data_IF_675300620664
#
_entry.id   IF_675300620664
#
_cell.length_a   1.000
_cell.length_b   1.000
_cell.length_c   1.000
_cell.angle_alpha   90.00
_cell.angle_beta   90.00
_cell.angle_gamma   90.00
#
_symmetry.space_group_name_H-M   'P 1'
#
loop_
_entity.id
_entity.type
_entity.pdbx_description
1 polymer ?
#
# COMPACT_ATOMS: atom_id res chain seq x y z
N UNK A 1 -1.20 -54.50 18.43
CA UNK A 1 -0.28 -54.74 17.42
C UNK A 1 -1.26 -54.77 15.99
N UNK A 2 -1.72 -54.11 15.42
CA UNK A 2 -1.72 -54.08 14.07
C UNK A 2 -2.27 -52.44 13.78
N UNK A 3 -2.87 -51.72 14.35
CA UNK A 3 -3.69 -50.37 13.99
C UNK A 3 -2.18 -49.33 14.52
N UNK A 4 -1.57 -50.09 15.10
CA UNK A 4 0.46 -49.13 15.34
C UNK A 4 0.82 -49.22 14.23
N UNK A 5 0.94 -50.66 13.92
CA UNK A 5 2.02 -50.95 12.78
C UNK A 5 1.20 -50.31 11.38
N UNK A 6 -0.08 -50.55 11.37
CA UNK A 6 -0.48 -49.40 10.05
C UNK A 6 -0.29 -48.07 9.93
N UNK A 7 0.08 -47.64 11.15
CA UNK A 7 0.35 -45.57 11.48
C UNK A 7 1.34 -45.56 11.39
N UNK A 8 2.57 -46.62 11.58
CA UNK A 8 3.74 -46.36 11.71
C UNK A 8 4.14 -46.63 9.72
N UNK A 9 3.73 -47.45 9.39
CA UNK A 9 3.97 -47.56 7.58
C UNK A 9 3.27 -46.44 7.04
N UNK A 10 2.11 -45.93 7.30
CA UNK A 10 1.58 -44.74 7.15
C UNK A 10 2.41 -43.61 6.68
N UNK A 11 3.10 -43.57 7.90
CA UNK A 11 3.84 -42.39 8.53
C UNK A 11 5.22 -42.87 7.91
N UNK A 12 5.81 -43.55 7.63
CA UNK A 12 6.87 -44.58 6.73
C UNK A 12 7.18 -44.03 5.14
N UNK A 13 5.50 -44.58 5.04
CA UNK A 13 5.26 -44.21 3.11
C UNK A 13 5.19 -42.57 3.05
N UNK A 14 5.10 -41.81 4.19
CA UNK A 14 4.95 -40.20 3.79
C UNK A 14 6.27 -40.00 4.05
N UNK A 15 6.82 -40.50 4.56
CA UNK A 15 8.15 -39.72 5.06
C UNK A 15 8.86 -39.86 3.51
N UNK A 16 9.27 -41.20 2.96
CA UNK A 16 9.66 -41.63 2.13
C UNK A 16 9.36 -41.03 0.95
N UNK A 17 8.09 -40.42 0.45
CA UNK A 17 7.30 -39.63 -0.82
C UNK A 17 8.12 -38.17 -0.70
N UNK A 18 7.86 -37.50 0.66
CA UNK A 18 8.38 -36.41 0.89
C UNK A 18 9.91 -36.15 0.67
N UNK A 19 11.01 -36.71 1.15
CA UNK A 19 12.17 -37.09 1.12
C UNK A 19 12.81 -37.18 -0.59
N UNK A 20 11.84 -37.96 -1.46
CA UNK A 20 12.20 -38.02 -2.77
C UNK A 20 11.59 -36.89 -3.24
N UNK A 21 10.49 -35.79 -3.08
CA UNK A 21 9.94 -35.36 -3.19
C UNK A 21 11.18 -33.75 -3.07
N UNK A 22 11.33 -33.93 -1.91
CA UNK A 22 12.92 -32.78 -1.35
C UNK A 22 13.76 -32.98 -2.17
N UNK A 23 14.60 -34.44 -2.23
CA UNK A 23 15.66 -34.31 -3.00
C UNK A 23 15.70 -33.65 -4.67
N UNK A 24 14.07 -34.49 -5.52
CA UNK A 24 13.50 -33.68 -6.68
C UNK A 24 13.46 -31.86 -6.66
N UNK A 25 12.87 -31.54 -5.57
CA UNK A 25 12.95 -30.13 -5.43
C UNK A 25 14.35 -29.26 -5.54
N UNK A 26 15.13 -30.36 -4.44
CA UNK A 26 16.23 -29.76 -3.88
C UNK A 26 17.31 -29.50 -5.84
N UNK A 27 17.05 -30.74 -6.47
CA UNK A 27 17.82 -30.91 -7.51
C UNK A 27 17.16 -29.83 -8.42
N UNK A 28 16.10 -29.35 -8.71
CA UNK A 28 15.06 -28.39 -9.74
C UNK A 28 15.89 -26.90 -8.75
N UNK A 29 15.63 -26.66 -7.55
CA UNK A 29 15.93 -25.83 -7.05
C UNK A 29 17.39 -24.94 -7.24
N UNK A 30 18.07 -25.50 -7.76
CA UNK A 30 19.90 -25.13 -8.15
C UNK A 30 19.49 -24.19 -9.31
N UNK A 31 18.68 -24.50 -10.39
CA UNK A 31 18.80 -23.79 -11.71
C UNK A 31 17.48 -22.50 -11.58
N UNK A 32 17.13 -22.43 -10.39
CA UNK A 32 16.24 -21.14 -10.20
C UNK A 32 15.33 -21.59 -8.86
N UNK A 33 14.40 -20.79 -9.23
CA UNK A 33 13.16 -20.50 -7.34
C UNK A 33 12.34 -21.45 -8.08
N UNK A 34 12.20 -21.98 -7.20
CA UNK A 34 10.64 -23.42 -7.14
C UNK A 34 9.40 -22.89 -6.37
N UNK A 35 8.64 -22.90 -7.25
CA UNK A 35 7.53 -22.75 -6.13
C UNK A 35 6.23 -24.47 -5.64
N UNK A 36 6.20 -24.74 -4.47
CA UNK A 36 5.85 -25.92 -3.83
C UNK A 36 4.89 -25.38 -3.17
N UNK A 37 3.53 -26.72 -2.97
CA UNK A 37 2.21 -26.10 -2.28
C UNK A 37 2.32 -24.90 -1.12
N UNK A 38 3.78 -25.52 -0.51
CA UNK A 38 3.99 -25.04 0.91
C UNK A 38 4.05 -24.19 0.90
N UNK A 39 5.10 -23.39 -0.37
CA UNK A 39 5.84 -22.33 -0.69
C UNK A 39 7.16 -22.25 -1.22
N UNK A 40 8.09 -21.53 -1.40
CA UNK A 40 9.18 -21.33 -2.47
C UNK A 40 10.34 -21.83 -2.39
N UNK A 41 11.02 -22.45 -2.87
CA UNK A 41 12.29 -22.96 -2.30
C UNK A 41 13.15 -21.91 -3.04
N UNK A 42 14.47 -21.99 -2.85
CA UNK A 42 15.74 -20.97 -2.96
C UNK A 42 16.95 -21.92 -2.49
N UNK A 43 17.82 -21.53 -3.71
CA UNK A 43 19.17 -22.68 -3.50
C UNK A 43 19.79 -21.03 -2.77
N UNK A 44 20.49 -21.41 -2.04
CA UNK A 44 21.66 -19.96 -1.54
C UNK A 44 22.77 -19.29 -3.01
N UNK A 45 22.98 -19.95 -3.50
CA UNK A 45 23.41 -19.19 -5.02
C UNK A 45 22.65 -18.70 -5.54
N UNK A 46 21.44 -18.61 -5.63
CA UNK A 46 20.47 -17.92 -6.67
C UNK A 46 19.79 -16.65 -5.99
N UNK A 47 19.86 -16.79 -4.19
CA UNK A 47 20.00 -16.11 -3.57
C UNK A 47 20.93 -15.17 -3.59
N UNK A 48 22.30 -15.34 -3.58
CA UNK A 48 23.64 -14.45 -3.72
C UNK A 48 23.90 -13.95 -5.40
N UNK A 49 23.51 -14.51 -6.39
CA UNK A 49 23.17 -14.14 -7.31
C UNK A 49 22.17 -12.74 -7.87
N UNK A 50 20.88 -13.25 -6.98
CA UNK A 50 20.02 -11.88 -6.37
C UNK A 50 20.68 -10.39 -5.77
N UNK A 51 21.58 -11.04 -5.00
CA UNK A 51 22.12 -9.59 -3.99
C UNK A 51 23.50 -9.57 -4.78
N UNK A 52 23.53 -9.56 -6.15
CA UNK A 52 24.82 -9.46 -6.89
C UNK A 52 26.34 -9.64 -6.04
N UNK A 53 26.37 -11.16 -5.18
CA UNK A 53 27.21 -11.27 -4.67
C UNK A 53 27.38 -12.59 -4.92
N UNK A 54 28.96 -12.88 -4.75
CA UNK A 54 30.10 -13.97 -5.11
C UNK A 54 30.99 -14.26 -4.19
N UNK A 55 30.63 -15.83 -3.70
CA UNK A 55 31.46 -16.26 -2.35
C UNK A 55 33.48 -16.06 -2.51
N UNK A 56 33.34 -16.22 -3.40
CA UNK A 56 34.57 -16.21 -3.83
C UNK A 56 35.45 -15.02 -4.54
N UNK A 57 34.46 -13.72 -4.55
CA UNK A 57 34.86 -12.47 -5.14
C UNK A 57 36.25 -12.05 -3.90
N UNK A 58 37.51 -11.77 -4.34
CA UNK A 58 38.44 -11.61 -3.76
C UNK A 58 38.38 -9.47 -3.48
N UNK A 59 38.04 -9.72 -2.14
CA UNK A 59 38.02 -8.68 -1.86
C UNK A 59 39.81 -8.66 -0.73
N UNK A 60 39.92 -6.99 -0.48
CA UNK A 60 41.02 -6.77 0.93
C UNK A 60 41.34 -7.06 1.93
N UNK A 61 39.88 -8.02 2.45
CA UNK A 61 40.10 -8.88 3.85
C UNK A 61 40.29 -10.23 3.68
N UNK A 62 40.13 -10.95 2.40
CA UNK A 62 40.04 -12.16 1.55
C UNK A 62 38.44 -12.35 1.09
N UNK A 63 38.19 -13.75 0.84
CA UNK A 63 36.35 -14.16 0.31
C UNK A 63 35.50 -14.13 1.40
N UNK A 64 34.13 -13.80 0.56
CA UNK A 64 33.46 -13.89 1.45
C UNK A 64 32.84 -14.70 2.10
N UNK A 65 33.32 -16.25 1.70
CA UNK A 65 34.02 -17.44 2.63
C UNK A 65 34.34 -17.50 3.18
N UNK A 66 35.57 -16.60 3.85
CA UNK A 66 36.27 -16.36 5.00
C UNK A 66 36.15 -15.62 5.95
N UNK A 67 35.56 -14.68 5.37
CA UNK A 67 34.52 -13.32 6.15
C UNK A 67 33.16 -13.45 6.86
N UNK A 68 32.22 -14.29 6.01
CA UNK A 68 30.59 -14.02 6.44
C UNK A 68 30.23 -12.80 5.70
N UNK A 69 29.03 -12.89 5.83
CA UNK A 69 28.65 -11.86 5.15
C UNK A 69 27.22 -11.48 5.78
N UNK A 70 26.11 -10.70 6.03
CA UNK A 70 24.96 -10.47 6.08
C UNK A 70 24.23 -9.87 5.01
N UNK A 71 23.00 -11.10 4.79
CA UNK A 71 21.97 -10.78 3.72
C UNK A 71 20.41 -10.52 3.91
N UNK A 72 20.10 -9.61 3.10
CA UNK A 72 18.70 -9.38 3.26
C UNK A 72 17.35 -9.62 2.22
N UNK A 73 16.78 -10.49 2.87
CA UNK A 73 15.75 -11.05 2.07
C UNK A 73 14.57 -10.09 2.39
N UNK A 74 13.79 -9.59 1.60
CA UNK A 74 13.00 -8.48 1.79
C UNK A 74 11.35 -9.28 0.59
N UNK A 75 10.30 -10.06 1.75
CA UNK A 75 9.52 -10.37 0.75
C UNK A 75 8.18 -9.62 0.82
N UNK A 76 7.93 -8.45 -0.15
CA UNK A 76 6.79 -7.77 -0.36
C UNK A 76 5.54 -8.16 -0.61
N UNK A 77 4.45 -8.30 0.11
CA UNK A 77 3.17 -8.97 -0.11
C UNK A 77 2.76 -7.70 -0.94
N UNK A 78 1.57 -7.79 -1.99
CA UNK A 78 0.71 -6.60 -2.54
C UNK A 78 -0.68 -7.14 -3.05
N UNK A 79 -1.28 -6.87 -2.95
CA UNK A 79 -2.73 -7.22 -3.72
C UNK A 79 -3.03 -6.11 -4.42
N UNK A 80 -2.06 -5.33 -5.25
CA UNK A 80 -2.82 -4.35 -5.75
C UNK A 80 -2.84 -4.73 -7.23
N UNK A 81 -3.67 -4.66 -7.84
CA UNK A 81 -4.34 -5.48 -9.56
C UNK A 81 -4.41 -4.17 -10.04
N UNK A 82 -3.53 -3.40 -11.38
CA UNK A 82 -4.10 -2.24 -11.85
C UNK A 82 -5.60 -2.79 -12.48
N UNK A 83 -6.35 -1.58 -12.41
CA UNK A 83 -7.56 -2.06 -12.99
C UNK A 83 -8.62 -3.06 -12.74
N UNK A 84 -8.40 -3.58 -11.53
CA UNK A 84 -9.66 -4.27 -10.67
C UNK A 84 -10.37 -3.76 -9.57
N UNK A 85 -11.28 -3.26 -9.88
CA UNK A 85 -12.05 -2.51 -8.62
C UNK A 85 -12.74 -3.23 -7.87
N UNK A 86 -13.15 -4.04 -8.23
CA UNK A 86 -13.98 -5.31 -7.80
C UNK A 86 -13.64 -6.90 -7.37
N UNK A 87 -12.27 -7.22 -7.89
CA UNK A 87 -11.86 -8.10 -7.38
C UNK A 87 -10.46 -7.87 -7.08
N UNK A 88 -10.05 -8.28 -5.50
CA UNK A 88 -8.84 -7.84 -5.11
C UNK A 88 -8.21 -9.14 -5.71
N UNK A 89 -6.68 -9.39 -5.90
CA UNK A 89 -5.59 -9.95 -6.50
C UNK A 89 -5.77 -11.26 -4.97
N UNK A 90 -6.37 -12.42 -5.61
CA UNK A 90 -6.58 -13.29 -4.33
C UNK A 90 -5.74 -14.61 -5.33
N UNK A 91 -4.81 -15.16 -4.82
CA UNK A 91 -4.18 -14.71 -3.69
C UNK A 91 -2.90 -13.51 -3.91
N UNK A 92 -2.85 -12.89 -3.46
CA UNK A 92 -1.69 -11.59 -3.25
C UNK A 92 -0.15 -12.12 -3.76
N UNK A 93 0.26 -11.32 -4.34
CA UNK A 93 1.31 -11.33 -5.21
C UNK A 93 2.37 -10.79 -3.94
N UNK A 94 3.62 -11.43 -4.40
CA UNK A 94 4.78 -11.11 -3.49
C UNK A 94 6.10 -10.67 -4.49
N UNK A 95 6.60 -10.39 -3.88
CA UNK A 95 7.88 -9.89 -4.83
C UNK A 95 9.07 -10.06 -3.78
N UNK A 96 10.18 -10.57 -4.30
CA UNK A 96 10.97 -10.83 -3.33
C UNK A 96 12.40 -10.25 -3.57
N UNK A 97 13.07 -9.55 -2.98
CA UNK A 97 14.28 -8.82 -3.28
C UNK A 97 15.43 -9.21 -1.96
N UNK A 98 16.34 -9.37 -2.41
CA UNK A 98 17.93 -9.64 -2.13
C UNK A 98 18.85 -9.08 -1.93
N UNK A 99 19.39 -8.28 -1.29
CA UNK A 99 20.39 -7.47 -0.94
C UNK A 99 21.25 -7.11 0.01
N UNK A 100 22.45 -6.95 -0.18
CA UNK A 100 23.89 -7.01 0.70
C UNK A 100 23.80 -5.92 1.85
N UNK A 101 23.51 -6.46 3.20
CA UNK A 101 24.14 -5.37 3.89
C UNK A 101 24.89 -4.81 4.12
N UNK A 102 25.43 -3.73 4.29
CA UNK A 102 26.35 -2.80 4.61
C UNK A 102 27.30 -3.22 5.74
N UNK A 103 27.11 -4.04 6.42
CA UNK A 103 27.61 -4.64 7.96
C UNK A 103 28.22 -5.67 7.29
N UNK A 104 30.06 -5.23 7.54
CA UNK A 104 31.56 -5.87 6.39
C UNK A 104 31.56 -7.77 7.16
N UNK A 105 30.96 -7.85 8.10
CA UNK A 105 31.74 -9.21 8.87
C UNK A 105 30.19 -9.89 9.58
N UNK A 106 29.79 -11.22 9.36
CA UNK A 106 29.43 -11.85 10.15
C UNK A 106 29.81 -13.52 10.99
N UNK A 107 30.45 -12.83 11.94
CA UNK A 107 31.28 -14.07 12.97
C UNK A 107 30.72 -14.44 14.20
N UNK A 108 30.25 -15.53 14.31
CA UNK A 108 30.03 -16.14 15.62
C UNK A 108 30.89 -16.47 16.33
N UNK A 109 31.24 -16.45 17.74
CA UNK A 109 32.04 -16.96 18.65
C UNK A 109 31.48 -17.65 19.31
N UNK A 110 31.60 -19.12 19.47
CA UNK A 110 31.63 -19.32 20.99
C UNK A 110 32.67 -20.24 21.36
N UNK A 111 32.76 -20.48 22.79
CA UNK A 111 33.61 -21.42 23.53
C UNK A 111 33.12 -22.75 24.25
N UNK A 112 33.79 -23.34 24.37
CA UNK A 112 33.90 -24.56 25.02
C UNK A 112 35.06 -24.47 26.27
N UNK A 113 34.44 -24.67 27.31
CA UNK A 113 35.54 -24.92 28.45
C UNK A 113 35.99 -26.39 28.66
N UNK A 114 37.45 -26.61 28.57
CA UNK A 114 37.60 -27.94 28.61
C UNK A 114 38.23 -28.26 29.74
N UNK A 115 38.07 -29.37 30.18
CA UNK A 115 38.54 -30.31 31.44
C UNK A 115 39.93 -30.13 32.27
N UNK A 116 40.65 -29.45 31.66
CA UNK A 116 41.88 -29.00 31.98
C UNK A 116 42.39 -27.54 32.49
N UNK A 117 40.83 -27.13 32.53
CA UNK A 117 40.51 -25.26 32.72
C UNK A 117 40.92 -24.33 31.79
N UNK A 118 41.26 -24.65 30.85
CA UNK A 118 41.64 -24.06 29.62
C UNK A 118 40.46 -23.84 28.78
N UNK A 119 39.86 -22.95 27.66
CA UNK A 119 38.89 -22.51 26.86
C UNK A 119 39.22 -22.48 25.62
N UNK A 120 38.54 -23.29 24.55
CA UNK A 120 38.60 -23.33 23.19
C UNK A 120 37.56 -22.66 22.85
N UNK A 121 38.29 -21.71 21.61
CA UNK A 121 37.62 -20.37 21.39
C UNK A 121 37.13 -20.53 19.65
N UNK A 122 36.33 -20.87 19.31
CA UNK A 122 35.55 -21.30 17.47
C UNK A 122 35.30 -19.72 17.30
N UNK A 123 35.72 -19.76 16.01
CA UNK A 123 35.21 -19.13 15.37
C UNK A 123 34.36 -18.98 14.44
N UNK A 124 33.35 -19.24 14.01
CA UNK A 124 32.49 -19.49 12.70
C UNK A 124 32.30 -18.10 11.55
N UNK A 125 32.31 -18.39 10.68
CA UNK A 125 32.46 -17.48 9.64
C UNK A 125 31.61 -18.12 8.85
N UNK A 126 30.26 -17.24 8.50
CA UNK A 126 29.39 -17.30 7.23
C UNK A 126 28.39 -16.34 6.76
N UNK A 127 27.13 -17.35 6.25
CA UNK A 127 26.51 -16.12 6.21
C UNK A 127 25.08 -15.96 7.11
N UNK A 128 24.54 -14.54 7.37
CA UNK A 128 23.73 -14.52 8.25
C UNK A 128 22.91 -13.87 6.85
N UNK A 129 21.54 -14.95 7.06
CA UNK A 129 20.32 -14.66 6.47
C UNK A 129 19.26 -13.71 7.49
N UNK A 130 19.03 -12.27 6.95
CA UNK A 130 17.79 -11.92 7.49
C UNK A 130 16.67 -11.68 6.51
N UNK A 131 15.67 -12.49 7.21
CA UNK A 131 13.95 -12.05 6.38
C UNK A 131 13.18 -11.28 6.27
N UNK A 132 12.58 -10.45 5.92
CA UNK A 132 11.79 -9.31 6.14
C UNK A 132 10.60 -9.57 6.00
N UNK A 133 9.58 -9.91 6.08
CA UNK A 133 8.29 -10.03 5.90
C UNK A 133 7.43 -8.76 5.82
N UNK A 134 7.10 -8.23 4.32
CA UNK A 134 6.20 -6.36 4.89
C UNK A 134 5.51 -6.69 3.44
N UNK A 135 4.58 -5.80 3.76
CA UNK A 135 3.28 -6.01 2.59
C UNK A 135 2.09 -4.73 2.69
N UNK A 136 1.60 -4.58 2.09
CA UNK A 136 0.51 -3.49 1.21
C UNK A 136 -0.93 -3.97 1.47
N UNK A 137 -1.21 -4.94 2.00
CA UNK A 137 -2.86 -5.38 1.61
C UNK A 137 -3.91 -4.51 1.99
N UNK A 138 -4.33 -3.96 0.57
CA UNK A 138 -5.46 -2.71 0.42
C UNK A 138 -6.69 -3.58 0.12
N UNK A 139 -7.53 -3.30 1.20
CA UNK A 139 -9.39 -3.19 1.16
C UNK A 139 -10.05 -2.23 0.52
N UNK A 140 -11.14 -2.59 0.04
CA UNK A 140 -11.96 -1.34 0.05
C UNK A 140 -13.14 -1.03 0.86
N UNK A 141 -12.88 0.15 1.24
CA UNK A 141 -13.38 0.42 2.96
C UNK A 141 -14.40 1.66 2.55
N UNK A 142 -15.39 1.31 2.41
CA UNK A 142 -16.97 2.64 2.01
C UNK A 142 -16.47 4.08 2.55
N UNK A 143 -16.41 3.64 4.34
CA UNK A 143 -16.28 5.23 4.73
C UNK A 143 -14.94 6.05 4.24
N UNK A 144 -13.87 5.27 4.03
CA UNK A 144 -12.64 6.13 3.48
C UNK A 144 -13.16 6.28 1.75
N UNK A 145 -14.01 5.92 1.07
CA UNK A 145 -14.43 6.34 -0.28
C UNK A 145 -15.81 7.10 -0.05
N UNK A 146 -16.06 7.45 0.86
CA UNK A 146 -17.30 8.69 1.50
C UNK A 146 -16.17 9.61 1.26
N UNK A 147 -15.39 9.74 2.45
CA UNK A 147 -14.46 11.13 2.32
C UNK A 147 -13.75 11.61 1.56
N UNK A 148 -13.26 10.76 0.40
CA UNK A 148 -12.65 11.08 -0.81
C UNK A 148 -13.96 11.59 -1.90
N UNK A 149 -14.81 11.03 -1.86
CA UNK A 149 -16.10 11.77 -2.57
C UNK A 149 -16.81 12.72 -1.94
N UNK A 150 -16.93 13.53 -0.82
CA UNK A 150 -16.87 14.39 -0.33
C UNK A 150 -15.79 15.66 -0.34
N UNK A 151 -14.49 15.20 -0.30
CA UNK A 151 -13.26 16.11 -0.28
C UNK A 151 -13.31 16.28 -2.41
N UNK A 152 -13.90 15.41 -3.41
CA UNK A 152 -14.03 15.89 -4.37
C UNK A 152 -15.10 17.15 -4.98
N UNK A 153 -16.71 16.63 -4.20
CA UNK A 153 -17.41 17.44 -4.30
C UNK A 153 -17.21 18.75 -3.92
N UNK A 154 -16.30 19.04 -2.65
CA UNK A 154 -15.89 20.42 -2.44
C UNK A 154 -14.87 21.06 -2.89
N UNK A 155 -13.93 20.28 -3.79
CA UNK A 155 -13.22 20.66 -4.86
C UNK A 155 -13.77 21.38 -6.05
N UNK A 156 -15.33 20.56 -6.58
CA UNK A 156 -16.20 21.04 -7.90
C UNK A 156 -16.65 22.25 -7.11
N UNK A 157 -17.11 22.68 -6.21
CA UNK A 157 -18.05 23.64 -5.79
C UNK A 157 -16.76 25.19 -5.60
N UNK A 158 -15.26 24.86 -5.38
CA UNK A 158 -14.12 25.78 -5.34
C UNK A 158 -14.01 25.77 -7.18
N UNK A 159 -14.12 24.74 -7.43
CA UNK A 159 -13.59 24.54 -9.29
C UNK A 159 -14.56 26.18 -9.61
N UNK A 160 -15.92 25.83 -9.97
CA UNK A 160 -16.80 26.68 -9.86
C UNK A 160 -16.74 27.95 -9.50
N UNK A 161 -16.38 28.42 -8.44
CA UNK A 161 -16.12 29.82 -7.44
C UNK A 161 -15.03 30.29 -7.78
N UNK A 162 -13.74 29.67 -8.65
CA UNK A 162 -12.54 29.96 -9.44
C UNK A 162 -13.18 30.26 -10.47
N UNK A 163 -13.91 29.87 -11.56
CA UNK A 163 -14.31 29.67 -12.70
C UNK A 163 -15.25 31.10 -13.07
N UNK A 164 -16.18 31.36 -11.58
CA UNK A 164 -16.50 32.17 -11.83
C UNK A 164 -15.69 34.00 -11.69
N UNK A 165 -15.01 33.81 -10.38
CA UNK A 165 -14.35 34.83 -10.37
C UNK A 165 -13.01 35.49 -11.52
N UNK A 166 -12.53 34.39 -12.26
CA UNK A 166 -12.09 34.58 -13.26
C UNK A 166 -12.80 35.10 -14.29
N UNK A 167 -14.28 34.93 -14.70
CA UNK A 167 -14.98 35.00 -15.53
C UNK A 167 -15.86 36.55 -15.20
N UNK A 168 -15.84 37.08 -13.86
CA UNK A 168 -16.57 38.21 -13.59
C UNK A 168 -15.39 39.48 -13.47
N UNK A 169 -13.62 38.88 -13.22
CA UNK A 169 -12.96 40.47 -12.80
C UNK A 169 -11.94 39.92 -13.61
N UNK A 170 -11.17 39.02 -14.05
CA UNK A 170 -9.84 38.48 -14.98
C UNK A 170 -10.33 39.05 -16.51
N UNK A 171 -11.43 38.53 -17.66
CA UNK A 171 -11.96 38.04 -18.65
C UNK A 171 -12.23 39.91 -19.43
N UNK A 172 -11.39 39.99 -21.11
CA UNK A 172 -12.12 41.33 -21.30
C UNK A 172 -13.36 42.02 -21.38
N UNK A 173 -14.78 40.33 -21.71
CA UNK A 173 -15.74 40.77 -21.24
C UNK A 173 -16.44 40.49 -19.74
N UNK A 174 -16.22 40.76 -18.94
CA UNK A 174 -16.35 41.05 -17.16
C UNK A 174 -17.73 41.37 -17.23
N UNK A 175 -17.99 42.62 -17.65
CA UNK A 175 -19.21 43.20 -17.69
C UNK A 175 -20.34 42.76 -18.15
N UNK A 176 -19.97 42.19 -19.31
CA UNK A 176 -21.01 41.24 -19.97
C UNK A 176 -21.63 40.03 -19.39
N UNK A 177 -20.23 39.69 -18.97
CA UNK A 177 -20.52 37.95 -17.52
C UNK A 177 -21.42 38.57 -16.67
N UNK A 178 -21.21 39.58 -15.89
CA UNK A 178 -21.76 40.42 -14.39
C UNK A 178 -23.50 40.06 -14.77
N UNK A 179 -23.48 41.48 -16.33
CA UNK A 179 -25.18 41.48 -16.65
C UNK A 179 -25.70 40.09 -16.55
N UNK A 180 -25.47 38.96 -17.16
CA UNK A 180 -25.71 37.79 -17.45
C UNK A 180 -26.08 37.01 -16.14
N UNK A 181 -25.07 37.01 -15.05
CA UNK A 181 -25.01 36.16 -13.67
C UNK A 181 -25.97 36.58 -12.85
N UNK A 182 -26.13 37.97 -12.82
CA UNK A 182 -26.83 39.15 -11.29
C UNK A 182 -27.72 39.02 -12.07
N UNK A 183 -28.87 39.63 -11.32
CA UNK A 183 -30.42 39.95 -11.62
C UNK A 183 -30.90 40.80 -10.90
N UNK A 184 -30.64 42.17 -10.84
CA UNK A 184 -30.96 43.38 -9.43
C UNK A 184 -32.08 42.67 -9.29
N UNK A 185 -32.77 42.68 -8.28
CA UNK A 185 -34.16 43.01 -7.26
C UNK A 185 -34.46 44.19 -6.96
N UNK A 186 -35.78 44.00 -7.02
CA UNK A 186 -35.91 45.82 -6.44
C UNK A 186 -36.14 46.28 -4.58
N UNK A 187 -35.76 46.70 -4.01
CA UNK A 187 -36.05 46.57 -2.61
C UNK A 187 -37.17 46.77 -2.15
N UNK A 188 -37.55 45.91 -1.10
CA UNK A 188 -39.02 45.70 -0.49
C UNK A 188 -39.06 46.75 0.46
N UNK A 189 -38.49 47.46 0.91
CA UNK A 189 -38.25 48.33 1.71
C UNK A 189 -39.37 49.65 1.22
N UNK A 190 -40.04 50.27 2.02
CA UNK A 190 -40.64 51.29 1.88
C UNK A 190 -40.13 52.82 2.09
N UNK A 191 -39.95 53.40 1.24
CA UNK A 191 -38.67 54.60 0.88
C UNK A 191 -39.92 56.04 1.81
N UNK A 192 -39.27 56.75 2.37
CA UNK A 192 -39.65 58.03 3.29
C UNK A 192 -40.88 58.76 2.62
N UNK A 193 -40.85 58.50 1.42
CA UNK A 193 -40.79 60.10 0.45
C UNK A 193 -42.28 59.48 -0.14
N UNK A 194 -43.20 58.01 -0.09
CA UNK A 194 -44.26 57.54 0.11
C UNK A 194 -45.65 58.06 0.90
N UNK A 195 -45.44 58.06 2.41
CA UNK A 195 -45.92 58.71 2.90
C UNK A 195 -46.80 59.78 3.00
N UNK A 196 -45.95 61.14 2.62
CA UNK A 196 -46.54 62.31 2.61
C UNK A 196 -47.69 62.49 1.21
N UNK A 197 -47.53 61.31 0.15
CA UNK A 197 -48.53 61.47 -0.92
C UNK A 197 -50.18 60.87 -0.81
N UNK A 198 -50.49 60.75 0.35
CA UNK A 198 -51.77 60.49 0.67
C UNK A 198 -52.81 61.71 1.69
N UNK A 199 -53.55 62.38 0.70
CA UNK A 199 -54.71 63.37 0.95
C UNK A 199 -55.64 62.78 1.27
N UNK A 200 -56.38 62.56 2.11
CA UNK A 200 -57.61 63.01 2.40
C UNK A 200 -58.94 63.44 1.07
N UNK A 201 -59.14 61.91 0.70
CA UNK A 201 -60.70 62.34 -0.08
C UNK A 201 -61.54 61.19 -0.80
N UNK A 202 -61.62 60.38 0.04
CA UNK A 202 -63.36 59.97 -0.78
C UNK A 202 -64.51 60.20 0.26
N UNK A 203 -65.04 60.45 -0.89
CA UNK A 203 -67.36 60.99 -0.20
C UNK A 203 -67.77 59.92 -0.79
N UNK A 204 -68.56 59.16 0.45
CA UNK A 204 -69.59 58.22 -0.14
C UNK A 204 -70.82 58.59 -1.02
N UNK A 205 -71.10 57.81 -1.94
CA UNK A 205 -72.17 57.68 -2.40
C UNK A 205 -73.72 57.19 -1.62
N UNK A 206 -74.38 58.13 -1.48
CA UNK A 206 -75.85 57.81 -1.04
C UNK A 206 -76.75 57.07 -1.78
N UNK A 207 -77.16 55.80 -1.55
CA UNK A 207 -78.25 54.78 -1.62
C UNK A 207 -79.67 55.08 -1.49
N UNK A 208 -80.30 56.02 -1.86
CA UNK A 208 -81.93 56.18 -1.52
C UNK A 208 -82.65 56.03 -3.01
N UNK A 209 -83.45 55.04 -2.77
CA UNK A 209 -85.25 55.00 -3.46
C UNK A 209 -84.82 54.78 -5.35
N UNK A 210 -85.76 53.59 -5.69
CA UNK A 210 -87.13 53.44 -6.03
C UNK A 210 -86.92 53.76 -7.73
N UNK A 211 -87.64 52.60 -9.02
CA UNK A 211 -89.28 52.07 -8.60
C UNK A 211 -88.87 50.56 -9.10
#
# INVERSE_FOLDING_TARGET
>A
GRGEEIATEARERSDASGLADMAMVQHLARDGPVAITDGDVFSIETLLEMAGVALDDPTSEGSLRSRGETIEIRIDYSNQVPFRFFRQGDPPTYTISVSKKRTEEFKHIYGEALPDGSRLLNRAYGLKLIIYQTGEIRTFSLPVFLVVLTASMALIAMSNTLTDFIALYIMQRAPEYAELKYKESHDFKPSPKMEELEPDASPQPDMRSSS
#
